data_IF_742418435866
#
_entry.id   IF_742418435866
#
_cell.length_a   1.000
_cell.length_b   1.000
_cell.length_c   1.000
_cell.angle_alpha   90.00
_cell.angle_beta   90.00
_cell.angle_gamma   90.00
#
_symmetry.space_group_name_H-M   'P 1'
#
loop_
_entity.id
_entity.type
_entity.pdbx_description
1 polymer ?
#
# COMPACT_ATOMS: atom_id res chain seq x y z
N UNK A 1 -39.34 -16.68 -33.44
CA UNK A 1 -38.04 -16.37 -34.26
C UNK A 1 -36.97 -15.75 -33.31
N UNK A 2 -37.41 -14.71 -33.18
CA UNK A 2 -36.65 -13.31 -31.90
C UNK A 2 -36.12 -14.00 -30.38
N UNK A 3 -36.49 -14.85 -30.33
CA UNK A 3 -36.52 -15.49 -28.79
C UNK A 3 -35.12 -16.23 -28.88
N UNK A 4 -35.53 -17.26 -30.05
CA UNK A 4 -34.41 -18.50 -30.67
C UNK A 4 -33.08 -17.93 -30.68
N UNK A 5 -32.85 -16.25 -31.46
CA UNK A 5 -31.55 -15.68 -31.89
C UNK A 5 -30.94 -15.29 -30.81
N UNK A 6 -31.65 -14.96 -29.53
CA UNK A 6 -31.56 -13.89 -28.25
C UNK A 6 -30.60 -15.20 -27.45
N UNK A 7 -31.29 -16.34 -27.46
CA UNK A 7 -30.66 -17.50 -26.45
C UNK A 7 -29.47 -18.13 -27.66
N UNK A 8 -28.80 -18.24 -28.32
CA UNK A 8 -28.40 -18.88 -29.47
C UNK A 8 -26.93 -17.46 -29.53
N UNK A 9 -27.10 -16.34 -29.57
CA UNK A 9 -26.42 -15.74 -28.87
C UNK A 9 -26.05 -15.29 -27.23
N UNK A 10 -26.70 -15.50 -26.89
CA UNK A 10 -26.46 -15.65 -25.49
C UNK A 10 -25.38 -16.29 -24.72
N UNK A 11 -25.40 -18.07 -25.36
CA UNK A 11 -24.36 -19.44 -25.12
C UNK A 11 -23.41 -18.73 -25.69
N UNK A 12 -23.46 -18.38 -27.16
CA UNK A 12 -21.74 -18.04 -27.82
C UNK A 12 -21.26 -16.95 -27.02
N UNK A 13 -21.93 -15.83 -26.24
CA UNK A 13 -21.35 -15.10 -25.70
C UNK A 13 -21.13 -15.49 -24.08
N UNK A 14 -21.46 -16.37 -23.77
CA UNK A 14 -21.07 -16.93 -22.26
C UNK A 14 -19.84 -18.12 -22.49
N UNK A 15 -20.07 -18.36 -23.10
CA UNK A 15 -18.60 -20.14 -24.37
C UNK A 15 -17.62 -18.95 -24.60
N UNK A 16 -17.96 -17.69 -24.90
CA UNK A 16 -16.44 -17.08 -25.03
C UNK A 16 -15.74 -16.08 -24.17
N UNK A 17 -16.85 -16.21 -23.34
CA UNK A 17 -16.29 -15.44 -21.52
C UNK A 17 -15.84 -16.36 -20.86
N UNK A 18 -16.54 -17.29 -20.81
CA UNK A 18 -15.67 -18.54 -20.11
C UNK A 18 -13.99 -18.94 -21.32
N UNK A 19 -14.26 -19.11 -22.39
CA UNK A 19 -12.64 -18.88 -23.09
C UNK A 19 -11.96 -18.23 -22.70
N UNK A 20 -12.09 -16.77 -22.58
CA UNK A 20 -11.30 -15.72 -22.12
C UNK A 20 -11.04 -15.92 -20.54
N UNK A 21 -11.57 -15.94 -20.11
CA UNK A 21 -11.25 -16.33 -18.26
C UNK A 21 -10.35 -17.48 -18.13
N UNK A 22 -10.29 -18.67 -19.16
CA UNK A 22 -9.36 -19.61 -18.91
C UNK A 22 -8.05 -19.27 -19.92
N UNK A 23 -7.96 -18.54 -21.00
CA UNK A 23 -7.02 -18.18 -21.43
C UNK A 23 -6.25 -17.07 -20.47
N UNK A 24 -6.67 -16.06 -19.87
CA UNK A 24 -6.61 -14.87 -18.84
C UNK A 24 -5.63 -15.11 -17.51
N UNK A 25 -6.38 -16.84 -17.11
CA UNK A 25 -6.16 -17.10 -15.59
C UNK A 25 -4.59 -17.27 -15.81
N UNK A 26 -3.73 -17.87 -16.35
CA UNK A 26 -2.27 -18.22 -16.52
C UNK A 26 -1.52 -16.80 -16.21
N UNK A 27 -2.32 -15.58 -16.95
CA UNK A 27 -1.60 -14.40 -17.16
C UNK A 27 -1.90 -13.54 -15.91
N UNK A 28 -2.70 -14.18 -14.55
CA UNK A 28 -3.00 -13.57 -13.36
C UNK A 28 -3.77 -12.33 -13.58
N UNK A 29 -4.15 -12.49 -14.80
CA UNK A 29 -5.71 -11.12 -14.88
C UNK A 29 -6.92 -11.68 -14.58
N UNK A 30 -7.55 -10.69 -13.94
CA UNK A 30 -9.14 -11.25 -14.04
C UNK A 30 -9.80 -10.25 -15.05
N UNK A 31 -10.59 -10.42 -15.60
CA UNK A 31 -11.74 -10.28 -16.37
C UNK A 31 -13.18 -9.87 -16.15
N UNK A 32 -13.55 -8.95 -16.16
CA UNK A 32 -14.78 -8.90 -16.15
C UNK A 32 -15.64 -8.10 -17.29
N UNK A 33 -17.06 -9.18 -17.04
CA UNK A 33 -17.86 -8.41 -18.18
C UNK A 33 -18.49 -7.12 -18.25
N UNK A 34 -18.25 -6.10 -19.11
CA UNK A 34 -19.06 -4.79 -19.04
C UNK A 34 -19.96 -4.53 -19.87
N UNK A 35 -21.36 -5.06 -19.52
CA UNK A 35 -21.99 -4.27 -20.68
C UNK A 35 -22.48 -2.96 -20.29
N UNK A 36 -22.72 -2.08 -21.34
CA UNK A 36 -23.05 -0.83 -21.33
C UNK A 36 -23.93 -0.12 -22.60
N UNK A 37 -25.10 1.06 -22.20
CA UNK A 37 -25.61 1.31 -23.30
C UNK A 37 -24.52 2.39 -24.21
N UNK A 38 -25.25 2.64 -25.21
CA UNK A 38 -24.57 2.84 -26.59
C UNK A 38 -24.35 4.40 -26.24
N UNK A 39 -25.25 5.41 -26.20
CA UNK A 39 -25.25 6.76 -25.34
C UNK A 39 -23.73 7.24 -24.35
N UNK A 40 -23.42 6.03 -23.25
CA UNK A 40 -22.49 6.30 -22.53
C UNK A 40 -21.25 5.52 -22.92
N UNK A 41 -21.28 4.79 -24.07
CA UNK A 41 -20.07 3.77 -24.51
C UNK A 41 -18.68 4.97 -24.93
N UNK A 42 -19.03 6.03 -24.79
CA UNK A 42 -17.44 7.45 -25.11
C UNK A 42 -17.48 7.17 -23.63
N UNK A 43 -17.60 7.11 -22.62
CA UNK A 43 -17.40 7.36 -21.51
C UNK A 43 -16.87 6.58 -20.57
N UNK A 44 -17.57 5.21 -21.03
CA UNK A 44 -17.21 4.20 -20.44
C UNK A 44 -15.79 3.32 -21.13
N UNK A 45 -15.53 3.82 -22.17
CA UNK A 45 -14.18 3.83 -23.06
C UNK A 45 -12.84 4.21 -22.23
N UNK A 46 -13.81 5.27 -21.55
CA UNK A 46 -12.66 6.56 -20.93
C UNK A 46 -12.53 6.20 -19.63
N UNK A 47 -13.39 4.93 -18.97
CA UNK A 47 -13.19 4.39 -17.81
C UNK A 47 -12.52 2.87 -17.46
N UNK A 48 -12.80 2.28 -18.61
CA UNK A 48 -12.89 0.92 -18.17
C UNK A 48 -11.19 0.01 -18.76
N UNK A 49 -10.11 1.29 -19.08
CA UNK A 49 -8.48 0.54 -19.59
C UNK A 49 -7.75 0.21 -18.30
N UNK A 50 -7.30 -1.24 -18.47
CA UNK A 50 -6.96 -1.74 -19.65
C UNK A 50 -8.29 -2.40 -20.09
N UNK A 51 -8.76 -3.00 -20.97
CA UNK A 51 -10.07 -3.55 -21.38
C UNK A 51 -10.04 -4.48 -22.62
N UNK A 52 -9.99 -5.60 -23.20
CA UNK A 52 -10.39 -6.10 -24.14
C UNK A 52 -11.78 -5.57 -24.87
N UNK A 53 -11.84 -5.47 -26.20
CA UNK A 53 -12.74 -5.36 -27.07
C UNK A 53 -12.85 -6.26 -28.16
N UNK A 54 -14.24 -6.67 -28.26
CA UNK A 54 -14.77 -7.31 -29.34
C UNK A 54 -14.96 -6.80 -30.46
N UNK A 55 -14.53 -6.44 -31.65
CA UNK A 55 -15.42 -5.98 -32.61
C UNK A 55 -16.04 -7.52 -33.42
N UNK A 56 -16.33 -8.51 -33.16
CA UNK A 56 -17.28 -9.85 -33.71
C UNK A 56 -18.08 -8.85 -35.12
N UNK A 57 -17.49 -8.93 -36.45
CA UNK A 57 -18.62 -9.19 -37.22
C UNK A 57 -19.00 -10.84 -37.41
N UNK A 58 -20.48 -11.11 -37.68
CA UNK A 58 -20.79 -12.78 -37.47
C UNK A 58 -19.95 -13.93 -37.86
N UNK A 59 -18.96 -13.64 -38.83
CA UNK A 59 -18.16 -14.56 -38.98
C UNK A 59 -16.41 -15.23 -38.10
N UNK A 60 -15.99 -13.51 -37.61
CA UNK A 60 -14.88 -13.56 -37.00
C UNK A 60 -14.83 -12.90 -35.77
N UNK A 61 -13.85 -13.38 -34.39
CA UNK A 61 -13.89 -12.55 -33.37
C UNK A 61 -12.63 -11.61 -33.65
N UNK A 62 -12.34 -10.36 -34.08
CA UNK A 62 -11.38 -9.37 -33.75
C UNK A 62 -11.04 -9.23 -32.30
N UNK A 63 -10.24 -9.36 -31.83
CA UNK A 63 -9.76 -8.65 -30.78
C UNK A 63 -8.78 -7.79 -30.29
N UNK A 64 -9.39 -6.32 -29.97
CA UNK A 64 -8.00 -5.43 -29.85
C UNK A 64 -7.69 -5.19 -27.92
N UNK A 65 -7.23 -4.94 -27.28
CA UNK A 65 -6.86 -4.33 -26.59
C UNK A 65 -6.25 -3.13 -26.45
N UNK A 66 -7.23 -2.27 -25.59
CA UNK A 66 -7.41 -0.73 -24.83
C UNK A 66 -6.00 -1.02 -24.15
N UNK A 67 -5.26 0.13 -24.09
CA UNK A 67 -3.73 -0.51 -23.16
C UNK A 67 -3.68 0.81 -22.26
N UNK A 68 -4.11 2.11 -22.98
CA UNK A 68 -3.85 3.11 -21.87
C UNK A 68 -4.08 4.45 -22.81
N UNK A 69 -4.58 5.51 -21.88
CA UNK A 69 -5.06 6.75 -22.55
C UNK A 69 -3.80 7.91 -22.44
N UNK A 70 -4.38 8.62 -23.27
CA UNK A 70 -2.96 9.89 -24.14
C UNK A 70 -3.62 10.83 -24.29
N UNK A 71 -4.15 12.17 -23.06
CA UNK A 71 -4.30 13.00 -23.40
C UNK A 71 -6.24 12.81 -23.86
N UNK A 72 -6.27 12.96 -25.02
CA UNK A 72 -7.91 13.23 -26.13
C UNK A 72 -8.13 11.76 -26.82
N UNK A 73 -6.84 10.81 -26.70
CA UNK A 73 -6.96 9.46 -27.96
C UNK A 73 -6.68 8.41 -26.40
N UNK A 74 -7.33 7.15 -27.19
CA UNK A 74 -7.13 5.84 -26.81
C UNK A 74 -6.08 5.02 -27.09
N UNK A 75 -4.94 4.36 -27.12
CA UNK A 75 -3.83 3.58 -27.53
C UNK A 75 -4.60 1.83 -27.25
N UNK A 76 -4.58 1.78 -28.40
CA UNK A 76 -5.39 0.66 -28.61
C UNK A 76 -3.93 -0.11 -29.13
N UNK A 77 -3.75 -1.56 -28.64
CA UNK A 77 -2.26 -2.25 -28.99
C UNK A 77 -3.21 -3.47 -30.48
N UNK A 78 -2.87 -3.49 -31.44
CA UNK A 78 -3.40 -4.24 -32.47
C UNK A 78 -2.84 -5.47 -32.29
N UNK A 79 -3.56 -6.53 -32.96
CA UNK A 79 -2.98 -7.94 -32.62
C UNK A 79 -1.57 -7.80 -33.08
N UNK A 80 -1.17 -7.58 -33.95
CA UNK A 80 0.46 -7.42 -34.11
C UNK A 80 1.23 -6.71 -33.64
N UNK A 81 0.66 -6.19 -32.23
CA UNK A 81 1.41 -5.46 -31.14
C UNK A 81 2.01 -4.13 -31.19
N UNK A 82 1.77 -3.81 -32.26
CA UNK A 82 1.72 -2.21 -32.67
C UNK A 82 0.70 -1.52 -32.02
N UNK A 83 1.03 0.05 -31.37
CA UNK A 83 0.80 0.82 -30.36
C UNK A 83 0.21 1.78 -31.57
N UNK A 84 -1.59 2.03 -31.73
CA UNK A 84 -1.74 2.53 -32.24
C UNK A 84 -2.86 4.20 -30.83
N UNK A 85 -2.65 5.47 -31.99
CA UNK A 85 -3.36 6.30 -30.71
C UNK A 85 -4.35 6.83 -31.37
N UNK A 86 -5.73 6.40 -31.22
CA UNK A 86 -7.11 5.93 -32.01
C UNK A 86 -7.99 6.87 -30.92
N UNK A 87 -9.00 7.97 -31.54
CA UNK A 87 -9.88 8.38 -31.23
C UNK A 87 -11.20 7.66 -30.47
N UNK A 88 -11.78 8.39 -29.54
CA UNK A 88 -12.75 7.62 -28.35
C UNK A 88 -13.77 7.08 -29.90
N UNK A 89 -14.07 8.20 -30.83
CA UNK A 89 -15.26 8.20 -32.24
C UNK A 89 -14.76 7.02 -32.74
N UNK A 90 -13.50 7.03 -33.57
CA UNK A 90 -13.14 5.63 -34.12
C UNK A 90 -13.77 4.51 -33.62
N UNK A 91 -13.08 4.05 -32.19
CA UNK A 91 -13.35 3.11 -31.38
C UNK A 91 -14.72 2.49 -31.20
N UNK A 92 -15.60 3.55 -31.60
CA UNK A 92 -16.63 3.33 -30.76
C UNK A 92 -17.64 2.88 -32.34
N UNK A 93 -17.12 3.68 -33.18
CA UNK A 93 -17.84 3.36 -34.87
C UNK A 93 -16.74 1.59 -35.33
N UNK A 94 -15.82 1.36 -34.82
CA UNK A 94 -15.33 -0.09 -35.38
C UNK A 94 -16.36 -1.20 -34.35
N UNK A 95 -16.52 -1.13 -32.97
CA UNK A 95 -16.88 -1.89 -32.02
C UNK A 95 -18.40 -2.10 -32.27
N UNK A 96 -19.23 -0.81 -32.91
CA UNK A 96 -20.45 -0.99 -33.13
C UNK A 96 -20.81 -0.87 -35.40
N UNK A 97 -19.82 -1.40 -35.76
CA UNK A 97 -20.08 -1.27 -37.29
C UNK A 97 -21.28 -1.76 -37.64
N UNK A 98 -21.21 -3.24 -37.16
CA UNK A 98 -22.53 -4.00 -37.58
C UNK A 98 -23.79 -3.61 -37.24
N UNK A 99 -24.20 -3.25 -35.96
CA UNK A 99 -25.21 -1.81 -36.00
C UNK A 99 -25.71 -0.76 -36.60
N UNK A 100 -24.31 -0.07 -36.67
CA UNK A 100 -24.46 1.04 -37.45
C UNK A 100 -24.85 0.98 -39.11
N UNK A 101 -23.57 0.60 -39.66
CA UNK A 101 -24.01 -0.16 -41.03
C UNK A 101 -25.25 0.59 -41.46
N UNK A 102 -26.19 -0.55 -41.37
CA UNK A 102 -27.61 -0.34 -41.85
C UNK A 102 -28.70 1.25 -41.36
N UNK A 103 -28.13 1.30 -40.25
CA UNK A 103 -28.79 3.17 -40.03
C UNK A 103 -27.90 3.50 -40.73
N UNK A 104 -26.74 4.10 -40.85
CA UNK A 104 -25.73 4.97 -41.85
C UNK A 104 -26.19 4.76 -43.39
N UNK A 105 -26.49 3.74 -43.63
CA UNK A 105 -26.95 3.84 -45.13
C UNK A 105 -28.46 4.53 -45.50
N UNK A 106 -29.47 4.49 -44.45
CA UNK A 106 -30.86 4.97 -44.58
C UNK A 106 -30.56 6.31 -44.53
N UNK A 107 -29.80 6.60 -43.39
CA UNK A 107 -29.27 7.99 -42.64
C UNK A 107 -29.09 9.02 -44.01
N UNK A 108 -27.74 8.04 -44.95
CA UNK A 108 -27.04 8.98 -46.11
C UNK A 108 -27.62 9.22 -47.01
N UNK A 109 -28.91 8.40 -47.44
CA UNK A 109 -29.97 8.36 -48.40
C UNK A 109 -31.04 9.59 -48.24
N UNK A 110 -31.27 9.84 -46.46
CA UNK A 110 -32.39 11.03 -46.48
C UNK A 110 -31.46 12.31 -46.16
N UNK A 111 -30.06 12.08 -45.69
CA UNK A 111 -29.77 13.45 -45.24
C UNK A 111 -29.00 13.66 -47.01
N UNK A 112 -28.96 13.26 -47.88
CA UNK A 112 -28.73 13.67 -49.13
C UNK A 112 -29.56 14.27 -49.89
N UNK A 113 -31.07 13.93 -49.52
CA UNK A 113 -32.18 14.93 -49.97
C UNK A 113 -32.48 16.17 -49.74
N UNK A 114 -31.80 16.77 -48.38
CA UNK A 114 -32.27 17.77 -47.49
C UNK A 114 -31.67 18.43 -47.94
N UNK A 115 -30.32 18.18 -48.66
CA UNK A 115 -29.03 20.05 -49.09
C UNK A 115 -28.23 20.30 -47.88
N UNK A 116 -27.98 19.45 -46.84
CA UNK A 116 -26.96 19.65 -45.81
C UNK A 116 -25.64 20.06 -46.34
N UNK A 117 -24.63 20.91 -45.55
CA UNK A 117 -23.22 21.33 -46.16
C UNK A 117 -22.35 19.42 -45.77
N UNK A 118 -21.89 19.01 -46.39
CA UNK A 118 -21.10 17.88 -46.57
C UNK A 118 -19.96 17.60 -45.06
N UNK A 119 -19.63 18.89 -44.19
CA UNK A 119 -18.68 18.96 -43.23
C UNK A 119 -20.08 18.53 -41.92
N UNK A 120 -21.07 19.37 -42.28
CA UNK A 120 -22.42 19.16 -41.33
C UNK A 120 -22.91 18.06 -41.28
N UNK A 121 -22.74 17.38 -42.14
CA UNK A 121 -24.00 15.75 -42.48
C UNK A 121 -23.01 15.21 -41.56
N UNK A 122 -21.63 14.73 -41.50
CA UNK A 122 -21.04 13.85 -40.63
C UNK A 122 -21.35 13.90 -38.97
N UNK A 123 -21.70 15.24 -38.55
CA UNK A 123 -21.91 15.81 -37.22
C UNK A 123 -23.43 15.05 -36.85
N UNK A 124 -24.08 15.95 -37.89
CA UNK A 124 -25.89 15.12 -38.39
C UNK A 124 -25.58 13.85 -37.55
N UNK A 125 -25.66 13.16 -38.65
CA UNK A 125 -25.08 11.91 -38.44
C UNK A 125 -25.03 10.97 -37.27
N UNK A 126 -23.74 11.48 -36.92
CA UNK A 126 -23.28 11.20 -35.14
C UNK A 126 -24.34 11.58 -34.04
N UNK A 127 -24.73 12.52 -34.62
CA UNK A 127 -26.37 12.98 -33.65
C UNK A 127 -27.20 12.18 -33.54
N UNK A 128 -27.46 11.99 -34.77
CA UNK A 128 -29.12 10.87 -34.96
C UNK A 128 -28.66 9.67 -34.32
N UNK A 129 -27.74 9.27 -34.45
CA UNK A 129 -26.98 7.82 -34.20
C UNK A 129 -27.30 7.62 -32.86
N UNK A 130 -26.41 9.18 -31.92
CA UNK A 130 -26.56 8.43 -30.75
C UNK A 130 -27.89 8.40 -30.21
N UNK A 131 -28.62 9.35 -30.79
CA UNK A 131 -30.19 9.93 -30.32
C UNK A 131 -31.09 8.34 -30.37
N UNK A 132 -30.84 7.83 -31.65
CA UNK A 132 -31.35 6.10 -31.78
C UNK A 132 -31.19 5.47 -31.21
N UNK A 133 -29.47 4.82 -31.28
CA UNK A 133 -29.18 4.05 -30.76
C UNK A 133 -29.10 3.77 -29.08
N UNK A 134 -29.44 5.50 -28.67
CA UNK A 134 -28.89 5.67 -26.94
C UNK A 134 -29.15 4.38 -26.13
N UNK A 135 -30.02 3.61 -26.31
CA UNK A 135 -30.97 2.09 -25.70
C UNK A 135 -30.47 0.65 -25.90
N UNK A 136 -29.45 0.72 -27.04
CA UNK A 136 -28.90 -0.31 -27.20
C UNK A 136 -27.74 -1.00 -26.40
N UNK A 137 -27.74 -1.64 -26.01
CA UNK A 137 -26.96 -2.30 -25.13
C UNK A 137 -25.77 -3.33 -25.53
N UNK A 138 -24.45 -2.47 -25.20
CA UNK A 138 -23.42 -3.21 -25.91
C UNK A 138 -22.95 -4.00 -24.78
N UNK A 139 -22.27 -5.59 -24.98
CA UNK A 139 -21.83 -6.84 -24.35
C UNK A 139 -20.10 -6.67 -24.35
N UNK A 140 -19.92 -6.51 -25.31
CA UNK A 140 -18.53 -6.49 -26.20
C UNK A 140 -17.31 -6.41 -25.62
N UNK A 141 -17.41 -5.51 -23.82
CA UNK A 141 -16.29 -4.98 -23.06
C UNK A 141 -15.96 -5.87 -22.23
N UNK A 142 -14.18 -6.30 -21.90
CA UNK A 142 -13.99 -6.91 -20.89
C UNK A 142 -13.16 -6.00 -20.34
N UNK A 143 -13.48 -5.90 -19.39
CA UNK A 143 -12.21 -4.89 -18.22
C UNK A 143 -11.32 -6.11 -18.00
N UNK A 144 -10.29 -5.84 -18.07
CA UNK A 144 -9.03 -6.18 -17.95
C UNK A 144 -8.18 -5.96 -16.35
N UNK A 145 -8.77 -6.55 -15.12
CA UNK A 145 -8.18 -6.02 -13.98
C UNK A 145 -6.46 -6.83 -13.64
N UNK A 146 -5.81 -6.67 -12.87
CA UNK A 146 -4.75 -7.74 -12.43
C UNK A 146 -5.74 -8.03 -11.49
N UNK A 147 -5.40 -9.39 -11.60
CA UNK A 147 -5.92 -10.15 -9.92
C UNK A 147 -5.42 -9.94 -8.45
N UNK A 148 -6.85 -9.65 -8.01
CA UNK A 148 -5.98 -9.50 -6.42
C UNK A 148 -4.88 -10.74 -5.79
N UNK A 149 -5.04 -11.51 -6.32
CA UNK A 149 -4.03 -12.60 -5.65
C UNK A 149 -2.45 -12.64 -6.30
N UNK A 150 -2.01 -11.51 -7.29
CA UNK A 150 -1.05 -11.52 -7.80
C UNK A 150 0.05 -10.80 -6.69
N UNK A 151 1.33 -10.69 -6.83
CA UNK A 151 2.41 -10.70 -5.48
C UNK A 151 2.21 -9.13 -5.25
N UNK A 152 2.06 -9.38 -3.82
CA UNK A 152 1.96 -8.14 -3.24
C UNK A 152 2.60 -6.98 -3.88
N UNK A 153 4.00 -6.97 -3.73
CA UNK A 153 5.33 -6.38 -4.41
C UNK A 153 5.43 -6.09 -5.31
N UNK A 154 4.50 -6.38 -6.71
CA UNK A 154 3.91 -6.15 -8.36
C UNK A 154 3.40 -5.04 -7.87
N UNK A 155 1.90 -5.51 -7.25
CA UNK A 155 0.73 -4.73 -6.87
C UNK A 155 1.65 -3.07 -6.55
N UNK A 156 2.61 -2.92 -5.76
CA UNK A 156 3.12 -2.32 -4.69
C UNK A 156 4.44 -1.41 -5.76
N UNK A 157 4.63 -1.98 -6.36
CA UNK A 157 5.48 -1.30 -8.05
C UNK A 157 4.60 -0.36 -8.52
N UNK A 158 3.62 -1.26 -9.05
CA UNK A 158 2.22 -0.58 -10.01
C UNK A 158 1.90 0.85 -9.68
N UNK A 159 1.93 0.76 -8.14
CA UNK A 159 1.30 2.15 -7.52
C UNK A 159 2.18 3.21 -7.22
N UNK A 160 3.34 3.35 -8.07
CA UNK A 160 4.55 4.41 -7.84
C UNK A 160 4.83 4.62 -6.68
N UNK A 161 4.69 3.68 -5.64
CA UNK A 161 4.46 3.82 -4.15
C UNK A 161 6.22 3.72 -3.68
N UNK A 162 7.89 3.37 -4.74
CA UNK A 162 8.12 3.74 -4.05
C UNK A 162 8.47 5.28 -4.35
N UNK A 163 7.93 6.10 -5.36
CA UNK A 163 8.25 7.71 -5.48
C UNK A 163 8.25 8.00 -4.18
N UNK A 164 6.98 7.19 -3.24
CA UNK A 164 6.09 8.22 -2.26
C UNK A 164 7.66 8.30 -0.89
N UNK A 165 7.85 6.39 -1.00
CA UNK A 165 8.82 6.16 -0.04
C UNK A 165 9.99 6.89 -0.31
N UNK A 166 10.20 6.99 -1.55
CA UNK A 166 11.95 8.45 -1.15
C UNK A 166 11.01 9.58 -0.94
N UNK A 167 10.37 9.97 -1.23
CA UNK A 167 9.81 11.31 -1.08
C UNK A 167 9.97 11.52 1.02
N UNK A 168 9.15 10.89 1.49
CA UNK A 168 9.30 10.38 2.56
C UNK A 168 10.99 10.19 3.17
N UNK A 169 11.49 9.87 2.74
CA UNK A 169 12.86 9.38 3.69
C UNK A 169 13.78 10.55 2.92
N UNK A 170 13.85 11.17 1.58
CA UNK A 170 14.46 12.07 1.49
C UNK A 170 14.07 13.19 2.35
N UNK A 171 12.66 13.86 2.38
CA UNK A 171 12.12 14.99 3.44
C UNK A 171 13.01 14.40 4.67
N UNK A 172 13.32 13.36 5.91
CA UNK A 172 13.50 12.99 6.95
C UNK A 172 14.88 13.05 6.93
N UNK A 173 15.71 12.83 5.97
CA UNK A 173 17.07 12.56 5.49
C UNK A 173 17.57 14.25 5.22
N UNK A 174 16.82 15.24 4.87
CA UNK A 174 16.75 16.66 4.96
C UNK A 174 16.48 17.47 6.20
N UNK A 175 15.54 16.92 6.95
CA UNK A 175 15.48 17.02 8.31
C UNK A 175 16.65 17.01 9.41
N UNK A 176 17.01 15.73 9.01
CA UNK A 176 18.25 15.59 10.04
C UNK A 176 19.69 16.08 9.67
N UNK A 177 19.60 16.54 8.48
CA UNK A 177 21.28 17.31 7.99
C UNK A 177 20.87 18.85 8.27
N UNK A 178 19.73 19.24 8.18
CA UNK A 178 19.21 20.73 8.83
C UNK A 178 19.30 20.96 9.81
N UNK A 179 18.89 19.89 10.96
CA UNK A 179 19.07 19.85 12.10
C UNK A 179 20.56 19.93 12.92
N UNK A 180 21.53 18.43 12.40
CA UNK A 180 22.81 18.71 12.48
C UNK A 180 23.75 20.41 11.92
N UNK A 181 23.19 20.91 11.15
CA UNK A 181 23.71 22.15 10.71
C UNK A 181 23.30 22.90 11.37
N UNK A 182 22.14 23.14 12.24
CA UNK A 182 21.68 24.03 13.10
C UNK A 182 22.62 23.84 14.04
N UNK A 183 22.63 23.13 15.08
CA UNK A 183 23.72 22.26 16.11
C UNK A 183 24.94 22.89 15.80
N UNK A 184 25.49 22.06 14.98
CA UNK A 184 26.47 22.77 14.35
C UNK A 184 27.13 24.01 14.46
N UNK A 185 27.00 24.92 13.93
CA UNK A 185 26.34 26.10 13.55
C UNK A 185 26.37 26.91 15.07
N UNK A 186 25.50 26.69 15.45
CA UNK A 186 25.03 27.14 16.79
C UNK A 186 26.20 26.88 18.09
N UNK A 187 26.65 25.76 18.09
CA UNK A 187 27.91 25.41 18.47
C UNK A 187 29.00 26.32 18.17
N UNK A 188 29.66 26.39 17.01
CA UNK A 188 30.75 27.50 16.77
C UNK A 188 30.56 28.57 16.90
N UNK A 189 29.06 29.26 17.16
CA UNK A 189 28.86 30.93 17.09
C UNK A 189 29.10 30.62 18.82
N UNK A 190 28.77 30.47 20.09
CA UNK A 190 28.64 29.79 21.44
C UNK A 190 30.23 29.80 21.38
N UNK A 191 31.20 28.83 21.03
CA UNK A 191 32.26 28.91 21.39
C UNK A 191 33.20 29.92 20.56
N UNK A 192 32.93 30.70 19.72
CA UNK A 192 33.85 31.21 19.14
C UNK A 192 33.47 32.86 19.61
N UNK A 193 32.24 32.97 20.37
CA UNK A 193 32.19 34.33 21.37
C UNK A 193 31.79 35.36 20.17
N UNK A 194 31.66 34.85 18.67
CA UNK A 194 31.46 36.05 18.00
C UNK A 194 30.10 35.77 17.50
N UNK A 195 29.39 36.79 17.75
CA UNK A 195 27.72 36.22 17.11
C UNK A 195 27.43 37.59 15.81
N UNK A 196 28.36 36.71 14.61
CA UNK A 196 27.74 37.81 13.54
C UNK A 196 26.11 37.61 12.98
N UNK A 197 25.81 38.58 12.43
CA UNK A 197 24.46 38.64 12.23
C UNK A 197 24.12 37.76 10.95
N UNK A 198 25.16 38.28 10.31
CA UNK A 198 24.89 36.89 8.89
C UNK A 198 25.04 35.44 9.73
N UNK A 199 25.17 34.83 10.39
CA UNK A 199 25.76 33.60 11.39
C UNK A 199 23.91 33.37 12.08
N UNK A 200 23.74 34.00 12.47
CA UNK A 200 22.31 34.20 13.17
C UNK A 200 20.83 34.16 11.85
N UNK A 201 21.17 35.43 10.89
CA UNK A 201 20.33 35.22 9.54
C UNK A 201 20.20 33.82 9.20
N UNK A 202 21.45 32.92 8.91
CA UNK A 202 21.43 31.85 8.57
C UNK A 202 20.40 30.71 9.38
N UNK A 203 20.94 31.01 10.66
CA UNK A 203 20.50 29.96 11.48
C UNK A 203 18.49 30.04 11.07
N UNK A 204 18.33 31.58 11.64
CA UNK A 204 16.47 31.40 10.93
C UNK A 204 16.41 31.24 9.97
N UNK A 205 17.10 31.40 8.35
CA UNK A 205 16.88 30.52 7.49
C UNK A 205 16.57 29.46 7.34
N UNK A 206 17.61 28.90 8.47
CA UNK A 206 17.38 27.41 7.93
C UNK A 206 16.21 26.79 8.76
N UNK A 207 15.77 27.39 10.13
CA UNK A 207 14.54 26.93 10.55
C UNK A 207 13.55 27.02 9.62
N UNK A 208 13.15 27.91 8.49
CA UNK A 208 12.18 28.72 8.04
C UNK A 208 12.12 27.36 7.11
N UNK A 209 13.40 26.78 6.47
CA UNK A 209 13.61 25.99 4.98
C UNK A 209 13.12 24.50 5.79
N UNK A 210 13.70 24.29 7.08
CA UNK A 210 13.14 22.96 7.99
C UNK A 210 11.43 22.73 8.12
N UNK A 211 10.80 23.91 7.80
CA UNK A 211 8.65 23.79 8.10
C UNK A 211 8.76 22.92 7.06
N UNK A 212 8.82 23.76 5.68
CA UNK A 212 7.98 22.83 4.80
C UNK A 212 8.42 21.01 4.46
N UNK A 213 9.78 20.68 4.75
CA UNK A 213 10.35 19.32 5.14
C UNK A 213 9.34 18.63 6.31
N UNK A 214 9.17 19.20 7.46
CA UNK A 214 8.68 19.05 8.53
C UNK A 214 6.83 18.56 8.53
N UNK A 215 6.49 19.49 7.42
CA UNK A 215 5.38 19.13 7.20
C UNK A 215 4.60 17.96 5.69
N UNK A 216 6.13 18.04 4.83
CA UNK A 216 5.94 16.57 3.65
C UNK A 216 6.32 15.73 4.03
N UNK A 217 7.03 15.38 4.79
CA UNK A 217 7.43 13.99 5.77
C UNK A 217 6.03 13.25 6.23
N UNK A 218 5.70 13.60 7.28
CA UNK A 218 4.07 13.14 7.04
C UNK A 218 3.41 12.88 6.84
N UNK A 219 3.19 14.08 5.44
CA UNK A 219 1.85 13.90 4.32
C UNK A 219 2.44 12.62 3.37
N UNK A 220 3.85 12.38 3.07
CA UNK A 220 4.51 11.29 2.32
C UNK A 220 3.66 10.31 2.78
N UNK A 221 4.39 10.43 4.43
CA UNK A 221 4.31 8.77 4.45
C UNK A 221 2.17 8.47 5.42
N UNK A 222 1.46 9.32 5.39
CA UNK A 222 0.06 9.36 5.34
C UNK A 222 -0.01 9.03 4.09
N UNK A 223 0.03 9.35 3.35
CA UNK A 223 0.01 8.87 1.59
C UNK A 223 0.25 7.44 1.14
N UNK A 224 1.11 7.33 1.96
CA UNK A 224 2.21 5.82 1.94
C UNK A 224 1.18 4.61 2.36
N UNK A 225 0.93 5.20 3.90
CA UNK A 225 -0.07 4.27 5.19
C UNK A 225 -1.03 4.42 4.01
N UNK A 226 -2.21 5.17 3.56
CA UNK A 226 -3.51 5.01 3.04
C UNK A 226 -3.69 4.16 2.12
N UNK A 227 -2.76 4.05 1.00
CA UNK A 227 -2.15 3.32 -0.10
C UNK A 227 -2.19 1.67 0.43
N UNK A 228 -1.42 1.66 1.25
CA UNK A 228 -1.02 0.14 1.95
C UNK A 228 -1.99 -0.70 2.35
N UNK A 229 -3.47 0.47 3.33
CA UNK A 229 -3.97 0.34 3.71
C UNK A 229 -5.45 -0.22 2.90
N UNK A 230 -5.46 0.58 1.60
CA UNK A 230 -6.03 0.17 1.10
C UNK A 230 -6.04 -1.11 0.29
N UNK A 231 -4.77 -1.47 -0.21
CA UNK A 231 -4.05 -2.59 -0.47
C UNK A 231 -4.58 -4.06 -0.02
N UNK A 232 -4.22 -3.97 1.40
CA UNK A 232 -4.80 -4.97 2.34
C UNK A 232 -6.25 -4.93 2.78
N UNK A 233 -7.12 -4.07 2.93
CA UNK A 233 -8.71 -3.78 2.78
C UNK A 233 -8.89 -4.74 1.45
N UNK A 234 -8.42 -4.57 0.11
CA UNK A 234 -9.05 -4.74 -0.86
C UNK A 234 -8.89 -6.76 -0.86
N UNK A 235 -8.07 -6.94 -0.30
CA UNK A 235 -7.15 -8.28 -0.55
C UNK A 235 -8.01 -9.10 0.52
N UNK A 236 -8.60 -8.67 1.64
CA UNK A 236 -9.23 -9.35 3.10
C UNK A 236 -10.54 -9.54 2.34
N UNK A 237 -11.21 -8.12 2.11
CA UNK A 237 -12.74 -8.17 1.14
C UNK A 237 -12.61 -9.19 0.21
N UNK A 238 -11.47 -9.54 -0.74
CA UNK A 238 -11.38 -10.56 -1.58
C UNK A 238 -11.72 -11.91 -1.30
N UNK A 239 -10.86 -11.91 0.06
CA UNK A 239 -10.78 -13.00 0.58
C UNK A 239 -11.95 -13.60 0.83
N UNK A 240 -13.04 -12.77 1.66
CA UNK A 240 -13.80 -12.74 2.33
C UNK A 240 -14.78 -13.27 1.38
N UNK A 241 -15.09 -12.67 0.22
CA UNK A 241 -16.27 -13.06 -1.08
C UNK A 241 -15.58 -14.38 -1.29
N UNK A 242 -14.63 -14.85 -1.19
CA UNK A 242 -14.13 -16.52 -1.96
C UNK A 242 -14.34 -17.54 -0.86
N UNK A 243 -14.99 -17.21 0.47
CA UNK A 243 -14.91 -18.03 1.49
C UNK A 243 -16.29 -19.06 1.01
N UNK A 244 -16.15 -20.38 1.14
CA UNK A 244 -16.84 -21.13 0.74
C UNK A 244 -17.78 -21.93 2.53
N UNK A 245 -19.38 -21.75 2.14
CA UNK A 245 -19.70 -22.10 3.09
C UNK A 245 -19.71 -22.77 4.19
N UNK A 246 -19.01 -24.00 3.82
CA UNK A 246 -18.26 -24.84 4.66
C UNK A 246 -17.18 -24.17 5.65
N UNK A 247 -16.52 -23.56 5.82
CA UNK A 247 -15.36 -23.18 5.98
C UNK A 247 -15.93 -21.66 7.20
N UNK A 248 -17.22 -21.07 6.27
CA UNK A 248 -17.71 -20.26 7.60
C UNK A 248 -18.46 -20.82 8.39
N UNK A 249 -19.11 -22.18 8.54
CA UNK A 249 -19.56 -23.47 9.18
C UNK A 249 -18.07 -24.33 10.49
N UNK A 250 -16.89 -23.58 9.97
CA UNK A 250 -15.83 -25.32 10.66
C UNK A 250 -15.24 -23.71 11.28
N UNK A 251 -14.99 -22.22 11.12
CA UNK A 251 -14.28 -21.14 11.37
C UNK A 251 -14.95 -20.54 12.48
N UNK A 252 -16.60 -20.37 12.65
CA UNK A 252 -17.43 -19.96 13.76
C UNK A 252 -17.39 -18.39 13.51
N UNK A 253 -18.60 -17.70 13.74
CA UNK A 253 -18.74 -16.30 12.93
C UNK A 253 -17.71 -15.29 14.10
N UNK A 254 -17.41 -15.62 15.09
CA UNK A 254 -16.68 -15.00 16.35
C UNK A 254 -15.42 -15.02 15.79
N UNK A 255 -14.69 -15.63 14.98
CA UNK A 255 -13.10 -15.85 14.84
C UNK A 255 -13.38 -15.11 14.00
N UNK A 256 -13.97 -15.15 12.69
CA UNK A 256 -14.16 -14.29 11.39
C UNK A 256 -14.21 -12.99 11.61
N UNK A 257 -15.04 -12.61 12.89
CA UNK A 257 -15.45 -11.06 13.43
C UNK A 257 -14.20 -10.93 14.09
N UNK A 258 -13.24 -11.68 14.68
CA UNK A 258 -12.32 -11.43 15.61
C UNK A 258 -10.87 -11.48 14.73
N UNK A 259 -10.85 -11.33 13.40
CA UNK A 259 -10.12 -11.85 12.41
C UNK A 259 -10.37 -10.09 11.68
N UNK A 260 -11.62 -9.65 11.60
CA UNK A 260 -11.86 -8.36 10.76
C UNK A 260 -11.52 -7.10 11.88
N UNK A 261 -11.82 -7.47 13.08
CA UNK A 261 -10.95 -6.28 14.28
C UNK A 261 -9.88 -6.33 14.44
N UNK A 262 -8.95 -7.37 14.71
CA UNK A 262 -7.61 -7.87 14.56
C UNK A 262 -6.91 -7.10 13.26
N UNK A 263 -7.63 -6.98 11.95
CA UNK A 263 -7.01 -6.44 10.67
C UNK A 263 -6.72 -4.90 11.15
N UNK A 264 -7.76 -4.27 11.82
CA UNK A 264 -7.69 -2.99 12.43
C UNK A 264 -6.87 -2.50 12.87
N UNK A 265 -6.50 -2.89 13.74
CA UNK A 265 -5.74 -3.25 14.85
C UNK A 265 -4.22 -3.64 14.47
N UNK A 266 -4.10 -4.20 13.34
CA UNK A 266 -2.91 -4.73 12.70
C UNK A 266 -2.63 -3.21 11.69
N UNK A 267 -3.86 -2.69 10.55
CA UNK A 267 -3.24 -1.33 10.13
C UNK A 267 -3.10 -0.40 10.42
N UNK A 268 -3.53 0.09 12.24
CA UNK A 268 -3.48 1.07 12.72
C UNK A 268 -2.04 1.15 13.28
N UNK A 269 -1.55 0.03 14.05
CA UNK A 269 -0.77 -0.14 14.48
C UNK A 269 0.75 -0.26 13.95
N UNK A 270 0.20 -1.46 12.69
CA UNK A 270 1.67 -1.64 11.99
C UNK A 270 2.04 -0.68 11.21
N UNK A 271 1.20 0.29 10.82
CA UNK A 271 1.66 1.20 9.72
C UNK A 271 2.45 2.60 10.99
N UNK A 272 1.35 2.90 11.56
CA UNK A 272 1.99 4.06 12.53
C UNK A 272 3.09 3.20 13.03
N UNK A 273 3.81 2.29 13.60
CA UNK A 273 5.14 1.77 13.90
C UNK A 273 5.94 1.53 13.01
N UNK A 274 5.78 1.14 11.68
CA UNK A 274 6.22 0.91 10.18
C UNK A 274 6.84 2.50 10.54
N UNK A 275 6.31 3.92 10.76
CA UNK A 275 6.74 5.19 10.49
C UNK A 275 8.06 5.20 11.20
N UNK A 276 7.87 5.10 12.70
CA UNK A 276 8.91 5.22 13.97
C UNK A 276 10.20 3.43 13.27
N UNK A 277 10.11 3.17 13.14
CA UNK A 277 11.14 1.87 12.49
C UNK A 277 11.97 2.83 11.14
N UNK A 278 11.29 2.95 9.83
CA UNK A 278 11.94 3.71 9.30
C UNK A 278 12.80 5.05 9.54
N UNK A 279 11.99 6.09 10.31
CA UNK A 279 12.82 7.49 11.58
C UNK A 279 13.71 6.71 11.86
N UNK A 280 13.56 5.72 13.03
CA UNK A 280 14.95 5.50 13.28
C UNK A 280 15.75 4.21 12.78
N UNK A 281 15.98 3.73 12.01
CA UNK A 281 16.76 3.37 10.92
C UNK A 281 17.71 4.26 10.67
N UNK A 282 17.12 5.93 9.53
CA UNK A 282 17.65 6.82 9.47
C UNK A 282 18.31 7.67 10.42
N UNK A 283 17.73 7.68 11.24
CA UNK A 283 18.59 8.28 12.71
C UNK A 283 19.70 7.34 13.18
N UNK A 284 19.41 6.29 13.49
CA UNK A 284 20.87 5.49 13.33
C UNK A 284 22.07 5.29 12.32
N UNK A 285 21.60 5.02 11.43
CA UNK A 285 22.46 5.39 10.15
C UNK A 285 23.29 6.95 9.95
N UNK A 286 22.29 7.97 10.59
CA UNK A 286 23.20 9.01 10.09
C UNK A 286 23.74 9.32 11.65
N UNK A 287 23.13 8.86 12.77
CA UNK A 287 24.28 8.84 14.16
C UNK A 287 25.62 8.52 14.33
N UNK A 288 25.95 7.43 13.34
CA UNK A 288 26.92 6.53 13.42
C UNK A 288 28.07 7.31 12.77
N UNK A 289 27.93 8.12 11.94
CA UNK A 289 29.22 8.95 11.36
C UNK A 289 29.84 10.15 12.01
N UNK A 290 28.60 10.64 12.80
CA UNK A 290 28.59 11.56 13.90
C UNK A 290 29.40 11.28 14.96
N UNK A 291 29.06 10.15 15.29
CA UNK A 291 29.61 9.57 16.42
C UNK A 291 30.86 9.07 16.57
N UNK A 292 31.65 8.89 15.35
CA UNK A 292 33.00 8.45 14.91
C UNK A 292 33.76 9.81 14.96
N UNK A 293 32.97 10.78 14.53
CA UNK A 293 33.71 12.07 13.85
C UNK A 293 33.73 12.48 15.28
N UNK A 294 32.91 12.64 16.14
CA UNK A 294 32.77 12.96 18.12
C UNK A 294 33.70 12.40 18.39
N UNK A 295 33.33 13.32 20.13
CA UNK A 295 34.51 12.96 21.15
C UNK A 295 34.75 11.27 21.37
N UNK A 296 34.01 10.75 21.59
CA UNK A 296 33.92 9.43 21.95
C UNK A 296 34.36 8.37 20.55
N UNK A 297 34.23 8.62 19.40
CA UNK A 297 34.77 8.36 17.93
C UNK A 297 34.34 6.89 17.87
N UNK A 298 34.99 5.79 17.73
CA UNK A 298 34.99 4.40 17.24
C UNK A 298 34.60 3.55 18.55
N UNK A 299 34.76 4.03 19.64
CA UNK A 299 34.14 3.23 20.85
C UNK A 299 32.88 3.62 21.19
N UNK A 300 32.41 4.88 21.28
CA UNK A 300 31.14 5.16 20.87
C UNK A 300 30.08 4.67 20.21
N UNK A 301 30.73 4.29 18.86
CA UNK A 301 29.86 3.75 17.89
C UNK A 301 29.78 2.24 17.93
N UNK A 302 30.75 1.75 18.68
CA UNK A 302 30.84 0.30 18.59
C UNK A 302 29.85 -0.26 20.14
N UNK A 303 29.77 0.74 21.30
CA UNK A 303 29.12 0.68 22.44
C UNK A 303 27.67 0.39 21.90
N UNK A 304 27.36 2.08 20.79
CA UNK A 304 26.14 1.90 20.26
C UNK A 304 25.91 0.23 19.63
N UNK A 305 26.58 0.16 18.76
CA UNK A 305 25.89 -1.08 18.01
C UNK A 305 25.59 -2.30 18.90
N UNK A 306 26.65 -2.67 20.21
CA UNK A 306 26.15 -3.62 20.87
C UNK A 306 24.83 -3.07 21.72
N UNK A 307 24.55 -2.09 22.16
CA UNK A 307 23.19 -2.19 22.65
C UNK A 307 21.96 -1.59 22.01
N UNK A 308 22.14 -1.47 20.58
CA UNK A 308 21.34 -1.33 19.45
C UNK A 308 21.02 -3.21 19.17
N UNK A 309 22.01 -3.88 19.55
CA UNK A 309 22.03 -5.34 19.44
C UNK A 309 21.33 -5.84 20.39
N UNK A 310 21.59 -5.36 21.73
CA UNK A 310 21.08 -5.95 22.91
C UNK A 310 19.41 -5.98 22.94
N UNK A 311 19.36 -4.63 22.54
CA UNK A 311 17.85 -3.81 22.59
C UNK A 311 17.13 -4.63 21.46
N UNK A 312 17.68 -5.27 20.58
CA UNK A 312 16.99 -6.15 19.64
C UNK A 312 16.75 -7.79 19.89
N UNK A 313 17.72 -7.96 20.54
CA UNK A 313 17.31 -9.85 21.71
C UNK A 313 16.26 -9.40 22.86
N UNK A 314 16.37 -8.30 23.28
CA UNK A 314 14.85 -8.07 24.04
C UNK A 314 13.74 -7.60 23.59
N UNK A 315 13.68 -7.08 22.21
CA UNK A 315 12.42 -6.68 21.21
C UNK A 315 12.04 -8.73 21.10
N UNK A 316 12.92 -9.28 20.65
CA UNK A 316 13.18 -10.44 19.89
C UNK A 316 12.44 -11.28 21.34
N UNK A 317 12.87 -11.60 21.93
CA UNK A 317 12.55 -12.07 23.08
C UNK A 317 10.64 -11.69 23.36
N UNK A 318 10.27 -10.20 23.42
CA UNK A 318 9.11 -9.60 23.93
C UNK A 318 8.41 -9.86 22.93
N UNK A 319 8.75 -10.28 21.40
CA UNK A 319 7.54 -10.90 20.52
C UNK A 319 7.26 -12.22 20.64
N UNK A 320 8.33 -12.79 21.15
CA UNK A 320 8.09 -14.42 20.92
C UNK A 320 6.98 -14.52 22.28
N UNK A 321 7.26 -13.48 23.66
CA UNK A 321 6.05 -14.03 24.80
C UNK A 321 4.91 -13.44 24.09
N UNK A 322 4.75 -11.95 23.16
CA UNK A 322 3.69 -11.46 23.11
C UNK A 322 2.69 -12.72 21.73
N UNK A 323 3.37 -13.47 21.35
CA UNK A 323 3.05 -14.54 19.90
C UNK A 323 2.39 -15.61 21.00
N UNK A 324 3.06 -15.77 22.11
CA UNK A 324 2.36 -16.91 23.34
C UNK A 324 1.19 -16.60 23.92
N UNK A 325 1.38 -15.43 24.13
CA UNK A 325 0.21 -14.83 25.23
C UNK A 325 -1.14 -14.50 24.56
N UNK A 326 -0.90 -14.26 23.00
CA UNK A 326 -1.81 -13.99 21.97
C UNK A 326 -2.45 -15.11 21.54
N UNK A 327 -2.00 -16.14 21.56
CA UNK A 327 -2.44 -17.48 21.14
C UNK A 327 -3.09 -18.15 22.18
N UNK A 328 -2.82 -17.67 23.34
CA UNK A 328 -3.71 -18.57 24.95
C UNK A 328 -4.51 -17.75 24.96
N UNK A 329 -4.54 -16.14 24.63
CA UNK A 329 -5.59 -15.32 24.74
C UNK A 329 -7.11 -15.41 23.77
N UNK A 330 -6.81 -16.08 22.27
CA UNK A 330 -7.50 -16.81 21.88
C UNK A 330 -8.70 -17.70 21.73
N UNK A 331 -7.48 -18.93 22.40
CA UNK A 331 -7.84 -20.16 22.98
C UNK A 331 -8.59 -19.86 23.86
N UNK A 332 -8.23 -19.16 25.17
CA UNK A 332 -10.06 -18.96 25.93
C UNK A 332 -11.01 -19.07 25.39
N UNK A 333 -10.99 -17.79 24.81
CA UNK A 333 -12.22 -17.13 24.19
C UNK A 333 -12.82 -17.79 23.40
N UNK A 334 -12.20 -19.25 22.43
CA UNK A 334 -12.90 -20.20 21.99
C UNK A 334 -13.50 -21.19 22.74
N UNK A 335 -12.93 -21.65 23.42
CA UNK A 335 -12.89 -22.67 24.78
C UNK A 335 -14.54 -22.14 25.57
N UNK A 336 -14.44 -20.56 25.62
CA UNK A 336 -15.54 -20.38 26.41
C UNK A 336 -16.36 -20.40 25.55
N UNK A 337 -16.32 -19.82 24.48
CA UNK A 337 -17.64 -20.28 23.84
C UNK A 337 -18.25 -21.35 23.61
N UNK A 338 -17.36 -22.21 23.12
CA UNK A 338 -17.97 -23.58 22.95
C UNK A 338 -18.48 -24.50 24.27
N UNK A 339 -17.83 -23.86 24.74
CA UNK A 339 -18.21 -24.83 26.52
C UNK A 339 -19.94 -24.09 26.91
N UNK A 340 -19.73 -22.40 26.60
CA UNK A 340 -21.43 -21.68 26.74
C UNK A 340 -22.61 -22.64 25.93
N UNK A 341 -21.87 -23.00 24.57
CA UNK A 341 -22.98 -23.67 23.67
C UNK A 341 -23.29 -25.11 24.29
N UNK A 342 -21.82 -25.69 24.79
CA UNK A 342 -22.26 -27.26 25.69
C UNK A 342 -22.60 -27.45 26.91
N UNK A 343 -23.13 -25.86 27.68
CA UNK A 343 -23.74 -25.59 28.48
C UNK A 343 -24.47 -27.11 29.28
N UNK A 344 -26.02 -26.97 28.53
CA UNK A 344 -26.50 -28.44 29.12
C UNK A 344 -25.86 -29.55 29.28
N UNK A 345 -25.05 -29.95 28.18
CA UNK A 345 -24.18 -31.35 28.14
C UNK A 345 -23.38 -31.51 29.30
N UNK A 346 -22.48 -30.15 29.36
CA UNK A 346 -21.59 -30.32 30.51
C UNK A 346 -22.22 -30.37 32.16
N UNK A 347 -23.46 -29.55 32.05
CA UNK A 347 -24.40 -29.88 33.64
C UNK A 347 -24.97 -31.44 33.49
N UNK A 348 -24.89 -32.14 32.78
CA UNK A 348 -25.50 -33.39 32.54
C UNK A 348 -24.64 -33.95 32.71
N UNK A 349 -23.61 -34.28 32.38
CA UNK A 349 -22.45 -34.92 32.51
C UNK A 349 -21.35 -34.71 33.20
N UNK A 350 -21.09 -33.33 33.91
CA UNK A 350 -19.77 -33.32 34.34
C UNK A 350 -20.39 -33.73 35.89
N UNK A 351 -18.90 -33.51 36.97
CA UNK A 351 -19.55 -33.32 38.07
C UNK A 351 -19.22 -31.89 38.55
N UNK A 352 -19.87 -31.75 39.49
CA UNK A 352 -19.86 -29.91 40.32
C UNK A 352 -18.81 -29.82 40.54
N UNK A 353 -17.63 -30.56 41.00
CA UNK A 353 -16.23 -30.22 41.32
C UNK A 353 -15.13 -30.09 40.21
N UNK A 354 -15.35 -30.45 38.42
CA UNK A 354 -14.72 -30.17 37.74
C UNK A 354 -15.29 -29.23 36.71
N UNK A 355 -16.32 -28.37 37.59
CA UNK A 355 -16.84 -27.54 36.09
C UNK A 355 -15.94 -26.14 36.02
N UNK A 356 -15.36 -26.10 37.12
CA UNK A 356 -14.05 -24.93 36.76
C UNK A 356 -13.11 -25.32 36.63
N UNK A 357 -12.70 -26.49 36.77
CA UNK A 357 -10.75 -27.14 36.96
C UNK A 357 -10.04 -26.53 35.08
N UNK A 358 -10.60 -26.77 34.73
CA UNK A 358 -10.23 -26.47 32.98
C UNK A 358 -9.97 -24.86 32.48
N UNK A 359 -11.03 -24.49 33.08
CA UNK A 359 -11.02 -22.80 33.33
C UNK A 359 -10.07 -21.90 33.83
N UNK A 360 -9.97 -22.52 35.26
CA UNK A 360 -8.55 -21.59 36.09
C UNK A 360 -7.72 -22.38 35.80
N UNK A 361 -7.33 -23.96 35.05
CA UNK A 361 -6.01 -24.26 34.58
C UNK A 361 -6.27 -23.37 33.44
N UNK A 362 -6.29 -22.56 32.19
CA UNK A 362 -6.19 -21.72 31.48
C UNK A 362 -6.16 -20.55 31.77
N UNK A 363 -6.57 -19.88 32.81
CA UNK A 363 -6.25 -18.54 33.37
C UNK A 363 -5.52 -18.56 33.78
N UNK A 364 -4.77 -19.58 34.48
CA UNK A 364 -3.08 -19.49 35.65
C UNK A 364 -2.59 -19.52 34.20
N UNK A 365 -2.22 -20.31 33.21
CA UNK A 365 -1.64 -20.34 31.87
C UNK A 365 -1.40 -19.35 31.25
N UNK A 366 -2.54 -18.28 30.94
CA UNK A 366 -2.93 -17.51 30.90
C UNK A 366 -1.65 -15.92 31.29
N UNK A 367 -2.22 -16.43 32.12
CA UNK A 367 -1.52 -15.18 33.72
C UNK A 367 -0.37 -15.36 34.02
N UNK A 368 0.56 -16.85 33.92
CA UNK A 368 2.17 -17.13 33.90
C UNK A 368 2.91 -16.00 32.43
N UNK A 369 1.62 -16.22 31.52
CA UNK A 369 2.47 -15.67 29.88
C UNK A 369 2.23 -14.20 29.79
N UNK A 370 1.40 -14.17 30.91
CA UNK A 370 1.06 -12.46 31.15
C UNK A 370 2.03 -11.69 31.35
N UNK A 371 2.39 -12.39 32.79
CA UNK A 371 3.82 -11.49 33.63
C UNK A 371 4.99 -11.78 32.89
N UNK A 372 5.44 -12.66 32.30
CA UNK A 372 6.66 -13.00 31.47
C UNK A 372 6.33 -11.85 30.13
N UNK A 373 5.64 -11.60 29.33
CA UNK A 373 5.36 -10.32 28.35
C UNK A 373 5.34 -9.19 28.87
N UNK A 374 4.72 -8.97 30.09
CA UNK A 374 5.08 -7.89 30.81
C UNK A 374 6.02 -6.78 31.31
N UNK A 375 6.86 -8.27 31.99
CA UNK A 375 8.54 -7.86 32.66
C UNK A 375 9.21 -7.45 31.14
N UNK A 376 8.97 -8.37 29.84
CA UNK A 376 9.96 -8.10 28.74
C UNK A 376 9.73 -7.09 27.95
N UNK A 377 8.10 -5.72 28.40
CA UNK A 377 7.56 -5.26 28.16
C UNK A 377 7.92 -3.75 28.39
N UNK A 378 7.68 -4.21 30.13
CA UNK A 378 8.82 -3.17 31.07
C UNK A 378 10.04 -2.69 30.61
N UNK A 379 11.01 -3.99 30.68
CA UNK A 379 12.26 -3.70 30.04
C UNK A 379 12.67 -2.72 28.45
N UNK A 380 11.64 -3.21 27.85
CA UNK A 380 11.96 -2.60 26.55
C UNK A 380 11.42 -0.94 26.34
N UNK A 381 10.20 -1.26 27.16
CA UNK A 381 9.93 0.30 27.19
C UNK A 381 10.17 1.57 28.49
N UNK A 382 10.71 0.66 29.63
CA UNK A 382 12.07 1.38 30.40
C UNK A 382 13.27 2.03 30.91
N UNK A 383 13.89 0.39 30.31
CA UNK A 383 15.02 0.20 30.72
C UNK A 383 15.55 0.26 29.47
N UNK A 384 15.52 0.24 28.15
CA UNK A 384 16.62 0.10 26.91
C UNK A 384 16.76 1.71 26.74
N UNK A 385 15.67 2.35 26.72
CA UNK A 385 15.46 4.06 25.93
C UNK A 385 16.50 4.74 27.09
N UNK A 386 16.25 4.63 28.68
CA UNK A 386 16.96 5.30 29.64
C UNK A 386 18.44 5.12 29.53
N UNK A 387 18.83 3.88 29.76
CA UNK A 387 20.36 2.71 29.69
C UNK A 387 21.09 3.58 28.95
N UNK A 388 20.57 3.91 27.08
CA UNK A 388 21.42 4.37 26.63
C UNK A 388 21.71 5.60 26.86
N UNK A 389 21.37 6.32 27.62
CA UNK A 389 22.07 7.52 28.06
C UNK A 389 23.11 7.21 29.32
N UNK A 390 23.01 6.14 30.08
CA UNK A 390 24.26 5.98 30.85
C UNK A 390 25.14 5.34 30.59
N UNK A 391 25.04 4.54 29.20
CA UNK A 391 26.01 3.58 28.44
C UNK A 391 26.62 4.24 27.79
N UNK A 392 25.98 5.44 26.88
CA UNK A 392 26.69 6.34 25.82
C UNK A 392 27.59 7.37 26.80
N UNK A 393 26.91 7.41 28.30
CA UNK A 393 27.98 8.83 28.85
C UNK A 393 29.44 7.72 29.73
N UNK A 394 29.34 6.55 29.86
CA UNK A 394 30.17 5.81 30.36
C UNK A 394 31.22 5.61 29.56
N UNK A 395 30.59 5.15 27.83
CA UNK A 395 31.54 5.06 26.50
C UNK A 395 32.14 6.79 26.20
N UNK A 396 32.22 7.38 26.28
CA UNK A 396 32.66 8.73 26.59
C UNK A 396 34.34 8.93 27.07
N UNK A 397 34.14 8.08 28.32
CA UNK A 397 34.92 8.71 29.75
C UNK A 397 35.85 7.10 29.11
N UNK A 398 35.73 6.52 28.02
CA UNK A 398 36.38 5.26 27.99
C UNK A 398 38.21 5.94 27.05
N UNK A 399 37.55 6.51 26.21
CA UNK A 399 38.65 6.83 25.41
C UNK A 399 39.48 8.25 26.18
N UNK A 400 39.05 8.84 26.86
CA UNK A 400 39.65 9.94 27.81
C UNK A 400 40.96 8.77 28.60
N UNK A 401 40.64 7.52 29.08
CA UNK A 401 41.69 6.62 29.78
C UNK A 401 42.79 6.09 28.96
N UNK A 402 42.34 5.84 27.84
CA UNK A 402 43.01 5.36 26.39
C UNK A 402 44.03 6.45 25.69
N UNK A 403 43.70 7.95 26.26
CA UNK A 403 44.08 9.24 25.45
C UNK A 403 45.23 9.66 26.68
N UNK A 404 45.44 9.28 27.68
CA UNK A 404 46.26 9.86 28.56
C UNK A 404 48.03 10.08 27.62
N UNK A 405 48.41 9.76 26.26
CA UNK A 405 49.72 10.00 25.60
C UNK A 405 49.36 10.37 24.23
N UNK A 406 49.84 11.77 24.00
CA UNK A 406 50.06 11.90 22.64
C UNK A 406 49.01 12.65 21.89
N UNK A 407 49.06 13.67 21.74
CA UNK A 407 48.28 14.55 20.17
C UNK A 407 47.92 15.75 20.73
N UNK A 408 48.21 16.67 21.66
CA UNK A 408 47.83 18.22 22.19
C UNK A 408 48.92 19.12 22.15
N UNK A 409 49.58 19.03 21.49
CA UNK A 409 51.13 20.23 21.48
C UNK A 409 51.16 20.70 20.36
N UNK A 410 50.66 20.62 19.50
CA UNK A 410 51.01 20.61 18.25
C UNK A 410 49.96 22.17 17.21
N UNK A 411 49.64 22.85 17.43
CA UNK A 411 49.21 24.22 16.56
C UNK A 411 49.98 25.27 16.95
N UNK A 412 50.54 26.22 18.24
CA UNK A 412 50.77 27.29 18.37
C UNK A 412 52.45 27.45 17.90
N UNK A 413 52.87 26.88 17.30
CA UNK A 413 54.55 27.23 17.10
C UNK A 413 54.47 27.50 15.43
N UNK A 414 54.43 28.22 15.06
CA UNK A 414 54.23 28.75 13.45
C UNK A 414 54.05 30.27 13.10
N UNK A 415 54.04 30.78 14.21
CA UNK A 415 53.99 32.16 13.87
C UNK A 415 55.00 33.33 14.65
N UNK A 416 56.22 32.96 14.83
CA UNK A 416 57.01 33.94 15.54
C UNK A 416 58.67 33.94 14.18
N UNK A 417 58.32 33.72 13.09
CA UNK A 417 59.14 33.94 12.14
C UNK A 417 58.98 34.21 10.70
N UNK A 418 58.55 35.42 10.32
CA UNK A 418 58.47 36.04 9.22
C UNK A 418 58.17 37.38 9.38
#
# INVERSE_FOLDING_TARGET
MRALEVDATADAARSLGQQIEFAVAPLELEVEPRGVLYGELDRLLWQVCPALLDAADNQRSEFIVLLARRWRKLVLLAPDGTRQAVSPQQVRRWLCRTQESPLIAEMQSLLGRVGIEPNQRARAQDAILRERLKTLWVENIWQLRPSPGTSFWRQLQRARMHWLLLGFVASYVLLYVGWFLLWGNLGSIVIAKNADLNAIAFLVLLIFILVPFRLAAPWFYGTLSIRVGELVKRRLLYGALRLEPEEIRHQGTGQLLGRVIESEAIESQALDGSAFVFMGLIELVMTIPILIVGAGGWSQALVLAVWVGLTLVVAWQYYQARSQWTRARMGITHDLVEQMVGYRTRLAQQSCEEWHRDEERALDEYHTLAEKMDCRMALLKSVMPRGWSVVGLLGLHIRKLKGSDGGYLRIEQCRSSA
#
